data_IF_489047872428
#
_entry.id   IF_489047872428
#
_cell.length_a   1.000
_cell.length_b   1.000
_cell.length_c   1.000
_cell.angle_alpha   90.00
_cell.angle_beta   90.00
_cell.angle_gamma   90.00
#
_symmetry.space_group_name_H-M   'P 1'
#
loop_
_entity.id
_entity.type
_entity.pdbx_description
1 polymer ?
#
# COMPACT_ATOMS: atom_id res chain seq x y z
N UNK A 1 24.73 -13.19 38.36
CA UNK A 1 23.30 -14.01 37.64
C UNK A 1 22.19 -13.24 38.94
N UNK A 2 21.31 -12.11 38.45
CA UNK A 2 20.30 -11.01 38.92
C UNK A 2 19.26 -12.23 38.87
N UNK A 3 19.04 -12.73 39.60
CA UNK A 3 17.47 -13.97 39.79
C UNK A 3 16.48 -12.43 39.24
N UNK A 4 15.59 -12.75 38.77
CA UNK A 4 14.31 -12.16 38.19
C UNK A 4 13.19 -12.67 39.26
N UNK A 5 12.38 -11.95 39.36
CA UNK A 5 11.31 -12.32 39.87
C UNK A 5 10.55 -12.79 39.26
N UNK A 6 9.57 -13.98 39.40
CA UNK A 6 8.68 -14.81 38.34
C UNK A 6 7.64 -13.59 37.96
N UNK A 7 7.33 -12.62 39.00
CA UNK A 7 6.32 -11.52 38.93
C UNK A 7 6.76 -11.18 37.65
N UNK A 8 8.04 -10.30 37.81
CA UNK A 8 9.03 -9.32 37.08
C UNK A 8 8.93 -9.83 35.56
N UNK A 9 9.41 -11.05 35.29
CA UNK A 9 9.54 -11.66 34.20
C UNK A 9 8.15 -11.77 33.69
N UNK A 10 6.98 -12.15 34.68
CA UNK A 10 6.26 -12.08 33.31
C UNK A 10 5.35 -11.04 32.74
N UNK A 11 5.52 -10.24 33.54
CA UNK A 11 5.16 -8.92 33.21
C UNK A 11 5.88 -8.05 31.72
N UNK A 12 7.53 -8.02 32.01
CA UNK A 12 8.57 -7.89 31.24
C UNK A 12 8.01 -8.66 29.79
N UNK A 13 7.87 -10.05 29.58
CA UNK A 13 7.49 -10.67 28.64
C UNK A 13 5.74 -10.40 27.88
N UNK A 14 5.28 -10.47 28.78
CA UNK A 14 3.79 -9.81 28.34
C UNK A 14 4.16 -8.54 27.90
N UNK A 15 4.77 -7.65 28.22
CA UNK A 15 5.13 -6.24 27.81
C UNK A 15 5.79 -6.80 26.94
N UNK A 16 6.63 -7.32 26.79
CA UNK A 16 7.47 -6.79 24.75
C UNK A 16 6.46 -7.76 23.99
N UNK A 17 5.85 -8.47 24.56
CA UNK A 17 4.63 -9.50 23.50
C UNK A 17 3.68 -8.65 23.04
N UNK A 18 3.33 -7.79 24.03
CA UNK A 18 2.07 -6.51 23.58
C UNK A 18 2.72 -5.73 22.74
N UNK A 19 3.65 -5.18 22.79
CA UNK A 19 4.74 -4.63 22.07
C UNK A 19 4.99 -4.94 20.75
N UNK A 20 5.24 -6.14 20.63
CA UNK A 20 5.07 -6.59 19.31
C UNK A 20 3.87 -6.75 18.46
N UNK A 21 2.74 -7.36 19.28
CA UNK A 21 1.04 -7.14 18.92
C UNK A 21 1.01 -6.45 17.81
N UNK A 22 1.00 -5.05 18.90
CA UNK A 22 0.77 -3.73 18.73
C UNK A 22 1.77 -3.42 17.04
N UNK A 23 3.01 -3.13 17.10
CA UNK A 23 3.84 -2.96 15.69
C UNK A 23 3.86 -3.83 14.73
N UNK A 24 3.49 -4.77 14.73
CA UNK A 24 4.05 -5.84 13.97
C UNK A 24 3.05 -6.72 13.53
N UNK A 25 1.44 -6.65 14.34
CA UNK A 25 0.94 -7.76 13.80
C UNK A 25 -0.87 -6.84 13.65
N UNK A 26 -1.05 -5.83 14.69
CA UNK A 26 -2.47 -5.26 14.99
C UNK A 26 -2.79 -3.88 13.94
N UNK A 27 -1.87 -3.02 14.53
CA UNK A 27 -1.52 -1.77 13.92
C UNK A 27 -1.17 -1.52 12.65
N UNK A 28 -1.74 -0.86 12.00
CA UNK A 28 -0.99 -0.61 10.68
C UNK A 28 -0.06 0.51 10.50
N UNK A 29 1.07 0.67 10.05
CA UNK A 29 1.85 1.99 9.43
C UNK A 29 1.44 2.95 8.76
N UNK A 30 1.57 4.34 9.49
CA UNK A 30 1.01 5.28 8.89
C UNK A 30 1.76 5.44 7.49
N UNK A 31 2.98 4.90 7.42
CA UNK A 31 3.55 5.38 5.87
C UNK A 31 2.87 4.69 4.91
N UNK A 32 2.43 3.21 4.86
CA UNK A 32 2.04 2.87 3.61
C UNK A 32 0.66 1.85 4.36
N UNK A 33 0.04 2.07 5.39
CA UNK A 33 -1.31 2.13 5.55
C UNK A 33 -1.58 0.21 5.94
N UNK A 34 -0.13 -0.16 5.60
CA UNK A 34 -0.45 -2.27 6.03
C UNK A 34 -0.19 -2.28 6.99
N UNK A 35 -0.47 -3.24 7.76
CA UNK A 35 -0.18 -4.78 8.31
C UNK A 35 0.89 -5.49 7.88
N UNK A 36 1.61 -6.05 9.01
CA UNK A 36 3.73 -6.41 8.87
C UNK A 36 3.11 -7.79 7.64
N UNK A 37 1.93 -8.49 7.82
CA UNK A 37 1.58 -9.63 7.03
C UNK A 37 1.19 -9.18 5.27
N UNK A 38 0.39 -8.09 5.68
CA UNK A 38 0.41 -7.43 3.86
C UNK A 38 1.36 -7.19 3.39
N UNK A 39 2.27 -6.58 4.19
CA UNK A 39 3.46 -5.20 3.51
C UNK A 39 4.25 -6.64 2.89
N UNK A 40 4.69 -7.76 3.67
CA UNK A 40 5.46 -9.12 3.25
C UNK A 40 4.94 -10.01 1.92
N UNK A 41 3.30 -10.36 2.07
CA UNK A 41 2.89 -10.34 0.86
C UNK A 41 2.94 -9.85 -0.39
N UNK A 42 2.41 -8.21 -0.15
CA UNK A 42 3.05 -7.54 -1.45
C UNK A 42 4.46 -7.23 -1.50
N UNK A 43 5.38 -7.32 -1.04
CA UNK A 43 6.93 -8.05 -1.07
C UNK A 43 7.51 -8.83 -2.09
N UNK A 44 6.95 -10.08 -1.72
CA UNK A 44 7.13 -10.99 -2.29
C UNK A 44 6.59 -11.10 -3.67
N UNK A 45 5.21 -10.14 -3.94
CA UNK A 45 4.76 -10.56 -5.25
C UNK A 45 5.55 -8.87 -6.54
N UNK A 46 5.70 -8.84 -5.40
CA UNK A 46 6.16 -6.99 -6.18
C UNK A 46 7.09 -7.61 -8.06
N UNK A 47 7.75 -8.53 -8.04
CA UNK A 47 8.80 -8.90 -9.04
C UNK A 47 8.01 -9.81 -9.73
N UNK A 48 6.62 -10.26 -9.78
CA UNK A 48 6.10 -11.43 -10.31
C UNK A 48 5.60 -10.55 -11.39
N UNK A 49 5.33 -11.03 -12.71
CA UNK A 49 4.99 -11.03 -13.32
C UNK A 49 3.24 -11.70 -13.80
N UNK A 50 3.29 -13.00 -13.73
CA UNK A 50 2.39 -13.70 -13.80
C UNK A 50 1.52 -14.04 -12.39
N UNK A 51 0.17 -14.68 -12.62
CA UNK A 51 -0.37 -14.63 -11.64
C UNK A 51 -0.14 -16.17 -10.86
N UNK A 52 -0.22 -16.02 -9.59
CA UNK A 52 0.37 -16.73 -8.81
C UNK A 52 -1.09 -17.59 -7.52
N UNK A 53 -0.81 -18.85 -7.67
CA UNK A 53 -2.10 -19.02 -6.49
C UNK A 53 -2.21 -18.53 -5.06
N UNK A 54 -3.17 -17.67 -4.52
CA UNK A 54 -3.69 -17.56 -3.38
C UNK A 54 -2.39 -18.57 -1.94
N UNK A 55 -2.89 -19.71 -2.28
CA UNK A 55 -2.13 -20.58 -1.37
C UNK A 55 -0.70 -20.68 -1.74
N UNK A 56 0.11 -20.56 -2.96
CA UNK A 56 1.18 -20.57 -3.23
C UNK A 56 1.88 -19.18 -2.74
N UNK A 57 1.19 -17.98 -2.86
CA UNK A 57 2.17 -16.40 -2.16
C UNK A 57 1.85 -17.33 -0.98
N UNK A 58 1.16 -17.31 0.39
CA UNK A 58 1.00 -17.73 1.38
C UNK A 58 1.96 -18.51 1.72
N UNK A 59 2.11 -19.82 1.61
CA UNK A 59 3.29 -20.74 1.08
C UNK A 59 4.37 -19.89 1.59
N UNK A 60 5.12 -19.26 0.10
CA UNK A 60 5.91 -18.33 0.01
C UNK A 60 6.52 -17.14 1.14
N UNK A 61 5.45 -16.74 1.81
CA UNK A 61 5.62 -16.23 2.94
C UNK A 61 6.60 -16.87 4.32
N UNK A 62 5.61 -17.91 4.32
CA UNK A 62 6.54 -18.70 5.25
C UNK A 62 7.74 -19.54 5.15
N UNK A 63 7.47 -19.67 3.86
CA UNK A 63 9.08 -20.57 3.11
C UNK A 63 10.23 -19.70 3.48
N UNK A 64 9.67 -18.22 3.03
CA UNK A 64 11.21 -17.43 2.98
C UNK A 64 11.23 -17.12 4.61
N UNK A 65 11.01 -17.17 5.07
CA UNK A 65 10.88 -16.76 6.82
C UNK A 65 10.64 -15.04 6.99
N UNK A 66 9.44 -14.74 6.08
CA UNK A 66 9.17 -13.42 6.50
C UNK A 66 8.30 -13.65 7.79
N UNK A 67 7.26 -14.76 7.12
CA UNK A 67 5.83 -14.75 8.19
C UNK A 67 6.13 -15.75 8.83
N UNK A 68 6.07 -15.77 10.36
CA UNK A 68 6.38 -16.90 11.53
C UNK A 68 4.92 -17.13 11.83
N UNK A 69 3.93 -17.09 11.10
CA UNK A 69 2.21 -17.20 11.86
C UNK A 69 1.60 -18.08 10.61
N UNK A 70 0.67 -19.00 11.31
CA UNK A 70 -0.33 -20.05 10.54
C UNK A 70 -0.59 -19.28 8.83
N UNK A 71 -0.40 -20.58 7.91
CA UNK A 71 -1.00 -20.66 6.81
C UNK A 71 -2.13 -19.89 6.31
N UNK A 72 -2.88 -20.38 7.16
CA UNK A 72 -4.59 -19.68 7.12
C UNK A 72 -4.47 -17.96 6.88
N UNK A 73 -3.55 -18.14 8.19
CA UNK A 73 -3.81 -16.25 8.17
C UNK A 73 -3.13 -15.33 7.22
N UNK A 74 -1.93 -16.17 6.87
CA UNK A 74 -1.27 -15.53 5.42
C UNK A 74 -1.74 -15.52 4.16
N UNK A 75 -2.84 -16.62 3.78
CA UNK A 75 -3.85 -16.96 2.82
C UNK A 75 -4.47 -16.04 3.29
N UNK A 76 -5.44 -15.40 4.47
CA UNK A 76 -5.99 -14.66 4.72
C UNK A 76 -5.93 -13.04 3.99
N UNK A 77 -4.50 -12.94 4.75
CA UNK A 77 -3.75 -11.92 4.47
C UNK A 77 -4.03 -11.16 2.99
N UNK A 78 -3.14 -12.45 2.09
CA UNK A 78 -3.26 -12.08 0.44
C UNK A 78 -4.83 -12.11 -0.27
N UNK A 79 -5.64 -12.55 0.32
CA UNK A 79 -6.74 -12.58 -0.21
C UNK A 79 -7.60 -11.57 0.57
N UNK A 80 -7.49 -10.74 1.93
CA UNK A 80 -8.12 -9.46 2.17
C UNK A 80 -7.53 -8.41 0.58
N UNK A 81 -6.01 -8.55 0.71
CA UNK A 81 -5.43 -6.98 0.25
C UNK A 81 -6.19 -7.26 -1.59
N UNK A 82 -7.26 -8.47 -2.23
CA UNK A 82 -7.21 -8.44 -3.68
C UNK A 82 -9.08 -8.42 -3.53
N UNK A 83 -9.55 -8.28 -2.25
CA UNK A 83 -11.22 -8.23 -1.94
C UNK A 83 -11.73 -6.71 -2.50
N UNK A 84 -12.59 -6.80 -3.31
CA UNK A 84 -12.83 -5.76 -4.26
C UNK A 84 -14.06 -5.09 -2.72
N UNK A 85 -14.60 -5.69 -2.19
CA UNK A 85 -15.98 -4.84 -1.25
C UNK A 85 -15.37 -4.74 -0.04
N UNK A 86 -13.46 -5.28 0.43
CA UNK A 86 -12.95 -4.74 1.43
C UNK A 86 -12.05 -3.42 1.16
N UNK A 87 -11.63 -3.59 0.06
CA UNK A 87 -10.75 -1.96 -0.55
C UNK A 87 -11.61 -1.31 -1.33
N UNK A 88 -11.12 -0.08 -1.26
CA UNK A 88 -12.09 0.91 -2.12
C UNK A 88 -10.85 0.66 -3.48
N UNK A 89 -9.61 0.50 -3.62
CA UNK A 89 -8.92 0.21 -4.13
C UNK A 89 -7.64 -1.15 -3.88
N UNK A 90 -8.24 -1.80 -4.41
CA UNK A 90 -7.24 -3.72 -4.25
C UNK A 90 -6.17 -3.59 -4.70
N UNK A 91 -4.89 -3.72 -4.00
CA UNK A 91 -3.72 -3.31 -4.48
C UNK A 91 -3.35 -4.90 -4.78
N UNK A 92 -3.92 -5.95 -4.70
CA UNK A 92 -3.83 -7.38 -5.50
C UNK A 92 -4.85 -7.69 -6.83
N UNK A 93 -4.33 -7.61 -7.38
CA UNK A 93 -5.81 -7.97 -8.96
C UNK A 93 -6.15 -9.56 -8.30
N UNK A 94 -7.72 -10.23 -7.94
CA UNK A 94 -8.21 -11.28 -7.59
C UNK A 94 -8.83 -11.88 -8.84
N UNK A 95 -8.17 -13.07 -9.22
CA UNK A 95 -8.52 -14.05 -9.89
C UNK A 95 -9.64 -14.91 -9.57
N UNK A 96 -10.67 -15.49 -9.55
CA UNK A 96 -11.55 -16.35 -9.44
C UNK A 96 -12.63 -15.76 -7.97
N UNK A 97 -13.17 -15.57 -7.12
CA UNK A 97 -13.96 -14.92 -6.30
C UNK A 97 -13.55 -14.95 -4.89
N UNK A 98 -13.29 -13.24 -4.98
CA UNK A 98 -13.08 -12.58 -3.92
C UNK A 98 -14.07 -11.66 -3.13
N UNK A 99 -15.15 -12.16 -3.23
CA UNK A 99 -16.63 -11.29 -2.36
C UNK A 99 -17.47 -11.05 -3.38
N UNK A 100 -18.47 -11.12 -2.88
CA UNK A 100 -19.38 -9.67 -3.57
C UNK A 100 -19.99 -9.22 -2.54
N UNK A 101 -21.15 -8.37 -3.35
CA UNK A 101 -21.81 -7.18 -2.54
C UNK A 101 -22.81 -8.08 -1.61
N UNK A 102 -23.23 -8.93 -1.90
CA UNK A 102 -24.06 -9.66 -0.82
C UNK A 102 -23.24 -10.42 0.34
N UNK A 103 -22.11 -10.96 0.29
CA UNK A 103 -21.31 -11.47 0.72
C UNK A 103 -20.13 -11.07 0.85
N UNK A 104 -19.37 -9.97 1.08
CA UNK A 104 -18.14 -9.03 1.03
C UNK A 104 -16.82 -9.99 1.44
N UNK A 105 -17.09 -10.51 3.24
CA UNK A 105 -15.85 -11.88 2.95
C UNK A 105 -16.33 -13.28 3.06
N UNK A 106 -17.73 -13.42 3.25
CA UNK A 106 -17.75 -14.98 3.85
C UNK A 106 -17.99 -15.37 1.83
N UNK A 107 -18.13 -14.95 1.45
CA UNK A 107 -17.65 -15.05 -0.30
C UNK A 107 -16.36 -15.10 -0.81
N UNK A 108 -15.67 -15.14 -0.29
CA UNK A 108 -14.07 -15.65 -0.66
C UNK A 108 -14.03 -16.48 -0.66
N UNK A 109 -13.91 -17.14 -2.00
CA UNK A 109 -12.87 -18.26 -2.60
C UNK A 109 -11.84 -19.30 -1.85
N UNK A 110 -11.75 -20.44 -1.23
CA UNK A 110 -11.11 -20.59 -0.42
C UNK A 110 -9.48 -20.44 -1.54
N UNK A 111 -8.07 -20.55 -1.00
CA UNK A 111 -6.66 -19.71 -1.79
C UNK A 111 -6.59 -21.16 -2.60
N UNK A 112 -6.68 -22.20 -2.17
CA UNK A 112 -5.97 -23.19 -3.50
C UNK A 112 -6.90 -22.78 -4.41
N UNK A 113 -7.95 -22.36 -4.83
CA UNK A 113 -8.78 -22.11 -6.15
C UNK A 113 -8.97 -21.07 -6.53
N UNK A 114 -8.10 -19.96 -5.78
CA UNK A 114 -8.33 -18.23 -6.36
C UNK A 114 -6.95 -17.93 -6.93
N UNK A 115 -6.31 -17.10 -7.52
CA UNK A 115 -4.93 -16.46 -7.97
C UNK A 115 -4.90 -14.97 -7.78
N UNK A 116 -4.07 -14.68 -7.42
CA UNK A 116 -3.67 -12.78 -7.64
C UNK A 116 -2.88 -12.85 -8.24
N UNK A 117 -2.77 -11.71 -8.76
CA UNK A 117 -1.54 -11.01 -9.46
C UNK A 117 -1.54 -9.69 -9.21
N UNK A 118 0.12 -8.81 -9.41
CA UNK A 118 0.39 -7.36 -9.06
C UNK A 118 -0.92 -6.67 -9.72
N UNK A 119 -1.44 -5.87 -8.80
CA UNK A 119 -2.08 -4.90 -9.47
C UNK A 119 -1.99 -3.68 -9.52
N UNK A 120 -2.24 -3.10 -10.98
CA UNK A 120 -1.72 -1.54 -11.25
C UNK A 120 -1.65 -0.62 -9.96
N UNK A 121 -3.20 -0.72 -9.18
CA UNK A 121 -2.99 0.16 -7.57
C UNK A 121 -1.41 -0.12 -7.30
N UNK A 122 -0.74 -1.17 -6.78
CA UNK A 122 0.45 -2.03 -6.12
C UNK A 122 1.51 -1.06 -7.23
N UNK A 123 1.80 -1.18 -8.49
CA UNK A 123 2.54 -0.61 -9.31
C UNK A 123 2.64 0.55 -9.28
N UNK A 124 1.48 1.40 -9.51
CA UNK A 124 1.97 2.58 -9.95
C UNK A 124 1.92 3.54 -8.11
N UNK A 125 1.34 3.25 -7.36
CA UNK A 125 0.87 4.12 -6.20
C UNK A 125 1.84 3.40 -5.05
N UNK A 126 2.32 2.02 -4.53
CA UNK A 126 3.10 1.92 -3.93
C UNK A 126 4.48 1.59 -4.02
N UNK A 127 4.70 1.15 -5.23
CA UNK A 127 6.75 0.66 -5.69
C UNK A 127 7.05 1.85 -6.99
N UNK A 128 6.77 2.88 -6.84
CA UNK A 128 7.51 3.77 -7.61
C UNK A 128 9.13 4.37 -7.37
N UNK A 129 9.24 3.93 -5.57
CA UNK A 129 10.51 4.30 -4.64
C UNK A 129 10.78 3.19 -4.46
N UNK A 130 10.92 2.17 -5.00
CA UNK A 130 11.12 0.19 -4.82
C UNK A 130 12.57 0.67 -3.89
N UNK A 131 13.64 1.40 -4.62
CA UNK A 131 14.52 0.79 -4.79
C UNK A 131 15.07 1.92 -3.73
N UNK A 132 14.75 3.23 -2.92
CA UNK A 132 14.88 3.89 -1.56
C UNK A 132 13.98 3.14 -0.06
N UNK A 133 13.10 1.96 -0.63
CA UNK A 133 12.50 1.16 0.56
C UNK A 133 13.30 0.71 1.87
N UNK A 134 12.98 1.60 2.97
CA UNK A 134 14.59 0.98 3.90
C UNK A 134 13.80 -0.29 4.20
N UNK A 135 15.27 -1.29 4.49
CA UNK A 135 14.81 -2.02 4.97
C UNK A 135 15.33 -2.64 6.34
N UNK A 136 15.18 -3.67 6.97
CA UNK A 136 14.97 -4.15 8.11
C UNK A 136 15.40 -6.16 8.09
N UNK A 137 16.25 -6.14 8.74
CA UNK A 137 16.72 -7.69 9.07
C UNK A 137 15.04 -8.18 9.65
N UNK A 138 14.52 -9.61 8.92
CA UNK A 138 13.10 -10.34 9.63
C UNK A 138 14.07 -10.53 10.77
N UNK A 139 12.93 -11.09 11.43
CA UNK A 139 12.93 -11.37 12.81
C UNK A 139 14.29 -12.71 13.21
N UNK A 140 14.70 -13.74 12.65
CA UNK A 140 15.47 -14.36 12.61
C UNK A 140 17.26 -14.05 11.67
N UNK A 141 17.12 -12.87 11.18
CA UNK A 141 18.28 -11.87 10.75
C UNK A 141 18.86 -12.85 9.68
N UNK A 142 17.71 -13.34 8.89
CA UNK A 142 18.17 -15.07 7.43
C UNK A 142 17.62 -13.95 6.10
N UNK A 143 16.83 -13.09 6.55
CA UNK A 143 16.78 -12.12 5.32
C UNK A 143 16.53 -10.74 5.32
N UNK A 144 16.52 -9.98 4.58
CA UNK A 144 15.71 -8.48 4.80
C UNK A 144 14.39 -8.44 4.41
N UNK A 145 13.20 -7.41 4.91
CA UNK A 145 12.36 -6.86 4.98
C UNK A 145 11.78 -5.16 4.90
N UNK A 146 11.10 -4.97 3.66
CA UNK A 146 10.31 -3.55 3.98
C UNK A 146 10.27 -3.17 5.27
N UNK A 147 10.40 -1.89 5.88
CA UNK A 147 10.16 -1.02 7.08
C UNK A 147 8.93 -0.27 6.53
N UNK A 148 8.42 -0.31 5.19
CA UNK A 148 7.27 0.51 4.85
C UNK A 148 7.68 0.58 3.07
N UNK A 149 6.31 0.86 2.52
CA UNK A 149 6.43 1.25 1.33
C UNK A 149 6.74 2.88 0.79
N UNK A 150 6.59 3.07 0.34
CA UNK A 150 7.05 4.95 -0.19
C UNK A 150 5.34 5.58 -0.75
N UNK A 151 3.95 4.93 -0.55
CA UNK A 151 2.98 5.22 -1.34
C UNK A 151 3.20 6.81 -1.81
N UNK A 152 2.31 7.42 -3.06
CA UNK A 152 2.22 8.87 -3.29
C UNK A 152 1.19 9.98 -2.59
N UNK A 153 0.08 8.68 -1.61
CA UNK A 153 -0.83 9.38 -1.07
C UNK A 153 -1.35 8.54 0.02
N UNK A 154 -1.76 8.98 1.42
CA UNK A 154 -1.61 8.00 2.80
C UNK A 154 -2.73 7.31 2.09
N UNK A 155 -2.12 6.19 2.27
CA UNK A 155 -2.77 4.95 1.87
C UNK A 155 -3.96 3.98 2.80
N UNK A 156 -3.26 4.83 3.73
CA UNK A 156 -3.99 3.97 5.12
C UNK A 156 -5.50 4.71 5.42
N UNK A 157 -5.63 5.80 4.41
CA UNK A 157 -7.37 5.96 4.84
C UNK A 157 -7.85 5.93 3.30
N UNK A 158 -6.78 5.29 2.25
CA UNK A 158 -7.58 4.60 0.92
C UNK A 158 -8.90 3.61 1.37
N UNK A 159 -7.64 2.53 1.87
CA UNK A 159 -8.77 1.23 1.63
C UNK A 159 -9.18 1.43 3.35
N UNK A 160 -8.70 2.18 4.60
CA UNK A 160 -9.45 2.32 5.93
C UNK A 160 -8.50 0.84 6.29
N UNK A 161 -8.52 0.51 7.50
CA UNK A 161 -8.32 -0.86 8.38
C UNK A 161 -8.49 -0.73 9.82
N UNK A 162 -8.95 -1.79 10.62
CA UNK A 162 -9.27 -2.13 11.65
C UNK A 162 -8.43 -3.22 12.54
N UNK A 163 -8.20 -2.75 13.64
CA UNK A 163 -7.07 -3.60 14.22
C UNK A 163 -7.40 -4.17 15.72
N UNK A 164 -6.99 -4.71 16.56
CA UNK A 164 -7.29 -4.56 18.03
C UNK A 164 -6.07 -5.61 18.74
N UNK A 165 -5.43 -4.37 19.71
CA UNK A 165 -4.29 -4.87 20.21
C UNK A 165 -4.73 -5.14 21.56
N UNK A 166 -3.28 -5.39 22.22
CA UNK A 166 -3.38 -5.11 23.61
C UNK A 166 -3.02 -3.63 24.02
N UNK A 167 -4.29 -3.07 24.74
CA UNK A 167 -4.59 -1.63 25.12
C UNK A 167 -4.58 -0.70 24.21
N UNK A 168 -4.00 -0.85 22.71
CA UNK A 168 -5.08 -0.41 21.99
C UNK A 168 -5.76 -0.72 20.49
N UNK A 169 -7.01 -0.27 20.03
CA UNK A 169 -7.56 -0.64 18.84
C UNK A 169 -7.59 0.47 17.82
N UNK A 170 -7.63 0.08 16.35
CA UNK A 170 -7.76 1.44 15.22
C UNK A 170 -8.92 0.77 14.57
N UNK A 171 -9.88 1.88 14.26
CA UNK A 171 -10.69 1.93 13.54
C UNK A 171 -10.57 3.08 12.38
N UNK A 172 -10.00 2.86 11.06
CA UNK A 172 -9.76 3.83 10.26
C UNK A 172 -10.18 3.55 8.61
N UNK A 173 -11.72 4.65 8.70
CA UNK A 173 -12.44 4.82 7.38
C UNK A 173 -11.96 4.86 6.28
N UNK A 174 -12.52 4.38 4.71
CA UNK A 174 -12.04 4.43 3.55
C UNK A 174 -12.44 6.12 3.43
N UNK A 175 -11.62 6.28 2.32
CA UNK A 175 -11.61 7.88 1.82
C UNK A 175 -11.42 7.32 0.01
N UNK A 176 -12.40 8.21 -0.22
CA UNK A 176 -12.11 8.24 -2.17
C UNK A 176 -10.54 8.63 -2.48
N UNK A 177 -10.28 7.74 -3.65
CA UNK A 177 -8.93 7.73 -3.87
C UNK A 177 -8.80 8.95 -4.72
N UNK A 178 -9.45 9.58 -5.26
CA UNK A 178 -9.48 11.32 -5.55
C UNK A 178 -9.54 12.28 -4.90
N UNK A 179 -10.68 12.03 -3.71
CA UNK A 179 -10.61 13.15 -2.76
C UNK A 179 -9.04 13.20 -2.09
N UNK A 180 -8.02 11.88 -1.48
CA UNK A 180 -7.04 12.09 -1.37
C UNK A 180 -6.02 12.58 -1.65
N UNK A 181 -6.25 12.02 -3.31
CA UNK A 181 -5.00 12.89 -4.19
C UNK A 181 -5.44 14.46 -3.93
N UNK A 182 -6.67 14.85 -4.31
CA UNK A 182 -6.95 16.51 -4.27
C UNK A 182 -6.30 17.10 -2.71
N UNK A 183 -6.77 16.16 -1.50
CA UNK A 183 -6.11 16.19 -0.12
C UNK A 183 -5.01 16.64 -0.03
N UNK A 184 -3.93 16.17 -0.88
CA UNK A 184 -2.69 15.65 -0.62
C UNK A 184 -1.63 16.86 -1.36
N UNK A 185 -2.95 16.89 -2.80
CA UNK A 185 -2.42 18.06 -3.59
C UNK A 185 -2.28 19.67 -2.56
N UNK A 186 -3.54 20.09 -1.93
CA UNK A 186 -4.06 21.11 -1.51
C UNK A 186 -2.86 21.26 -0.14
N UNK A 187 -2.69 20.02 0.96
CA UNK A 187 -1.71 19.90 1.71
C UNK A 187 -0.61 20.48 1.32
N UNK A 188 0.31 19.75 0.05
CA UNK A 188 1.52 19.85 -0.15
C UNK A 188 1.64 21.62 -0.93
N UNK A 189 0.57 22.25 -1.62
CA UNK A 189 0.51 23.73 -1.40
C UNK A 189 0.10 24.40 -0.44
N UNK A 190 -0.24 24.10 0.61
CA UNK A 190 -0.19 24.95 1.65
C UNK A 190 -1.73 25.35 2.14
N UNK A 191 -2.20 24.94 1.32
CA UNK A 191 -3.81 25.13 1.51
C UNK A 191 -4.33 24.10 2.59
N UNK A 192 -5.51 24.81 3.50
CA UNK A 192 -6.15 23.87 4.21
C UNK A 192 -7.02 22.81 3.65
N UNK A 193 -7.01 21.84 3.90
CA UNK A 193 -7.67 20.25 3.60
C UNK A 193 -8.96 19.96 3.89
N UNK A 194 -9.59 20.08 3.21
CA UNK A 194 -11.18 20.05 3.39
C UNK A 194 -11.39 18.39 3.82
N UNK A 195 -12.73 18.44 4.98
CA UNK A 195 -13.32 17.16 5.42
C UNK A 195 -13.15 16.37 4.20
N UNK A 196 -12.53 15.11 4.91
CA UNK A 196 -12.61 13.77 4.14
C UNK A 196 -13.96 13.14 4.43
N UNK A 197 -14.62 13.17 3.64
CA UNK A 197 -15.79 12.05 3.93
C UNK A 197 -15.57 10.77 3.75
N UNK A 198 -15.77 9.83 4.54
CA UNK A 198 -15.74 8.17 4.62
C UNK A 198 -16.59 7.95 3.08
N UNK A 199 -15.80 6.95 2.44
CA UNK A 199 -16.29 7.06 0.64
C UNK A 199 -16.76 4.91 0.96
N UNK A 200 -17.26 4.11 0.58
CA UNK A 200 -17.13 2.55 0.30
C UNK A 200 -17.46 2.82 -1.09
N UNK A 201 -16.25 2.30 -2.08
CA UNK A 201 -16.41 2.71 -3.80
C UNK A 201 -17.35 1.61 -4.46
N UNK A 202 -18.12 0.51 -3.62
CA UNK A 202 -18.84 -0.34 -4.49
C UNK A 202 -20.02 -0.40 -3.83
N UNK A 203 -20.29 0.78 -3.03
CA UNK A 203 -21.28 0.92 -1.69
C UNK A 203 -22.55 2.18 -2.00
N UNK A 204 -23.93 1.74 -2.30
CA UNK A 204 -24.33 3.24 -2.56
C UNK A 204 -25.19 3.54 -1.48
N UNK A 205 -24.18 4.03 -0.53
CA UNK A 205 -24.92 4.74 0.95
C UNK A 205 -24.84 5.89 1.14
N UNK A 206 -25.52 6.85 1.94
CA UNK A 206 -25.45 8.00 2.50
C UNK A 206 -24.53 7.92 3.65
N UNK A 207 -23.92 8.71 3.73
CA UNK A 207 -22.74 9.14 4.74
C UNK A 207 -23.07 10.56 5.47
N UNK A 208 -23.12 10.94 6.52
CA UNK A 208 -23.44 12.00 7.15
C UNK A 208 -22.30 12.17 8.17
N UNK A 209 -21.69 13.37 8.76
CA UNK A 209 -21.45 13.66 9.80
C UNK A 209 -21.83 14.10 11.06
N UNK A 210 -21.69 13.53 11.67
CA UNK A 210 -22.43 13.34 13.62
C UNK A 210 -21.41 14.70 14.50
N UNK A 211 -20.86 14.22 15.21
CA UNK A 211 -19.60 15.28 15.73
C UNK A 211 -18.36 14.41 15.58
N UNK A 212 -17.25 14.94 15.80
CA UNK A 212 -15.92 14.70 15.89
C UNK A 212 -15.74 13.85 14.70
N UNK A 213 -14.87 12.46 15.10
CA UNK A 213 -14.98 11.93 14.01
C UNK A 213 -15.77 10.55 13.75
N UNK A 214 -17.36 10.86 14.37
CA UNK A 214 -18.46 9.78 14.51
C UNK A 214 -19.51 10.09 12.80
N UNK A 215 -19.30 9.51 12.48
CA UNK A 215 -19.79 9.11 11.26
C UNK A 215 -20.93 8.53 10.85
N UNK A 216 -22.88 8.58 10.62
CA UNK A 216 -23.87 7.94 10.11
C UNK A 216 -23.73 7.53 8.67
N UNK A 217 -23.90 5.99 8.46
CA UNK A 217 -24.25 5.48 6.93
C UNK A 217 -25.65 5.00 7.14
N UNK A 218 -26.13 5.20 6.28
CA UNK A 218 -27.61 4.45 6.14
C UNK A 218 -27.19 3.82 5.21
N UNK A 219 -28.06 2.46 4.31
CA UNK A 219 -28.64 1.87 3.38
C UNK A 219 -29.34 3.05 2.60
N UNK A 220 -30.31 2.24 1.40
CA UNK A 220 -31.04 2.88 0.74
C UNK A 220 -32.37 2.07 0.67
N UNK A 221 -33.69 2.56 0.67
CA UNK A 221 -35.46 2.22 0.48
C UNK A 221 -36.11 3.23 0.11
N UNK A 222 -36.40 2.37 -1.10
CA UNK A 222 -37.99 3.29 -1.53
C UNK A 222 -38.91 2.67 -1.08
N UNK A 223 -40.10 3.81 -0.72
CA UNK A 223 -41.14 3.52 -0.64
C UNK A 223 -41.86 3.28 -1.72
N UNK A 224 -42.77 2.24 -2.63
CA UNK A 224 -43.02 2.25 -3.64
C UNK A 224 -44.61 1.98 -3.93
N UNK A 225 -45.17 1.63 -2.38
CA UNK A 225 -46.38 2.15 -2.76
C UNK A 225 -46.85 2.16 -0.97
N UNK A 226 -48.53 2.19 -0.67
CA UNK A 226 -48.67 2.07 0.26
C UNK A 226 -47.99 0.91 1.60
N UNK A 227 -47.55 -0.43 1.12
CA UNK A 227 -47.38 -1.39 1.68
C UNK A 227 -46.63 -1.83 1.17
N UNK A 228 -45.64 -1.33 0.67
CA UNK A 228 -43.61 -2.32 -0.29
C UNK A 228 -43.12 -1.19 0.33
N UNK A 229 -41.53 -1.66 0.71
CA UNK A 229 -40.32 -1.09 0.86
C UNK A 229 -39.83 -1.73 0.56
N UNK A 230 -38.85 -1.24 -0.67
CA UNK A 230 -37.66 -2.09 -1.19
C UNK A 230 -36.13 -1.62 -1.21
N UNK A 231 -35.50 -2.34 -0.85
CA UNK A 231 -34.38 -1.82 -0.31
C UNK A 231 -33.10 -2.47 -1.24
N UNK A 232 -32.24 -1.51 -1.51
CA UNK A 232 -31.86 -1.68 -2.66
C UNK A 232 -29.82 -1.55 -2.03
N UNK A 233 -30.21 -0.78 -0.70
CA UNK A 233 -28.70 -0.52 -0.43
C UNK A 233 -28.64 -1.04 1.58
N UNK A 234 -27.39 -2.14 1.62
CA UNK A 234 -27.32 -2.32 3.31
C UNK A 234 -25.90 -1.37 3.77
N UNK A 235 -26.26 -0.46 5.24
CA UNK A 235 -25.00 -0.25 5.59
C UNK A 235 -23.88 -1.39 5.73
N UNK A 236 -22.19 -0.68 5.56
CA UNK A 236 -21.19 -1.96 4.71
C UNK A 236 -20.96 -2.62 6.37
N UNK A 237 -21.36 -2.80 7.82
CA UNK A 237 -21.07 -4.09 7.98
C UNK A 237 -22.29 -4.86 8.26
N UNK A 238 -23.64 -4.56 8.06
CA UNK A 238 -24.74 -5.41 7.62
C UNK A 238 -24.55 -6.31 6.75
N UNK A 239 -24.26 -7.39 6.88
CA UNK A 239 -24.08 -8.43 5.62
C UNK A 239 -26.19 -8.51 5.68
N UNK A 240 -26.19 -9.20 4.20
CA UNK A 240 -27.06 -9.48 3.89
C UNK A 240 -28.24 -10.89 4.79
N UNK A 241 -26.80 -11.65 5.22
CA UNK A 241 -27.93 -13.05 6.30
C UNK A 241 -27.98 -12.23 7.45
N UNK A 242 -27.34 -11.34 8.29
CA UNK A 242 -28.08 -11.05 9.39
C UNK A 242 -29.24 -9.06 9.26
N UNK A 243 -29.17 -9.19 8.07
CA UNK A 243 -30.65 -8.29 7.54
C UNK A 243 -31.76 -9.41 7.08
N UNK A 244 -31.58 -10.72 6.63
CA UNK A 244 -33.08 -11.14 6.77
C UNK A 244 -32.89 -12.40 8.02
N UNK A 245 -32.27 -12.37 9.18
CA UNK A 245 -32.47 -12.92 10.07
C UNK A 245 -33.30 -11.89 11.02
N UNK A 246 -32.64 -10.46 10.87
CA UNK A 246 -33.62 -9.22 11.16
C UNK A 246 -34.98 -9.44 10.36
N UNK A 247 -35.34 -9.43 9.06
CA UNK A 247 -36.77 -9.83 8.38
C UNK A 247 -37.53 -10.48 9.09
N UNK A 248 -36.92 -12.05 8.95
CA UNK A 248 -37.48 -12.92 9.99
C UNK A 248 -37.78 -12.45 11.35
N UNK A 249 -37.04 -12.13 12.23
CA UNK A 249 -37.81 -11.21 13.00
C UNK A 249 -38.91 -10.64 13.24
N UNK A 250 -39.23 -9.17 12.48
CA UNK A 250 -39.94 -8.48 12.07
C UNK A 250 -41.36 -9.31 11.52
N UNK A 251 -41.25 -10.30 10.57
CA UNK A 251 -42.10 -11.36 10.38
C UNK A 251 -42.75 -12.11 11.58
N UNK A 252 -41.68 -12.63 12.21
CA UNK A 252 -42.44 -13.60 13.41
C UNK A 252 -43.35 -12.75 14.19
N UNK A 253 -42.62 -11.45 14.94
CA UNK A 253 -43.48 -10.63 15.25
C UNK A 253 -44.51 -9.73 14.95
N UNK A 254 -45.27 -9.98 13.41
CA UNK A 254 -46.50 -9.50 12.94
C UNK A 254 -45.96 -8.23 11.91
N UNK A 255 -44.84 -7.59 12.38
CA UNK A 255 -44.43 -5.95 11.89
C UNK A 255 -44.30 -5.86 10.42
N UNK A 256 -44.17 -7.28 9.66
CA UNK A 256 -44.15 -7.06 8.41
C UNK A 256 -44.91 -8.26 8.05
N UNK A 257 -45.20 -8.35 6.29
CA UNK A 257 -45.79 -9.62 6.06
C UNK A 257 -45.41 -10.69 5.81
N UNK A 258 -44.00 -10.20 4.89
CA UNK A 258 -43.12 -11.13 4.34
C UNK A 258 -41.97 -9.96 3.99
N UNK A 259 -40.87 -10.91 2.63
CA UNK A 259 -40.42 -10.30 2.27
C UNK A 259 -39.89 -11.28 0.97
N UNK A 260 -39.29 -10.52 -0.27
CA UNK A 260 -38.84 -11.57 -1.26
C UNK A 260 -37.31 -10.75 -1.37
N UNK A 261 -36.42 -11.66 -1.50
CA UNK A 261 -34.96 -11.55 -1.52
C UNK A 261 -34.81 -11.94 -3.12
N UNK A 262 -34.02 -11.37 -3.81
CA UNK A 262 -33.71 -11.25 -4.85
C UNK A 262 -32.31 -10.79 -5.58
N UNK A 263 -31.63 -9.98 -4.03
CA UNK A 263 -30.24 -10.18 -4.50
C UNK A 263 -29.08 -10.94 -4.53
N UNK A 264 -28.39 -10.57 -6.00
CA UNK A 264 -27.40 -11.23 -6.62
C UNK A 264 -26.11 -10.69 -6.55
N UNK A 265 -25.80 -9.93 -7.83
CA UNK A 265 -24.97 -9.01 -7.78
C UNK A 265 -25.14 -7.47 -6.90
N UNK A 266 -26.21 -7.23 -6.64
CA UNK A 266 -26.66 -6.28 -5.63
C UNK A 266 -27.81 -6.27 -4.88
N UNK A 267 -28.20 -5.83 -3.99
CA UNK A 267 -29.04 -5.93 -2.76
C UNK A 267 -30.39 -5.66 -3.61
N UNK A 268 -31.42 -6.33 -3.09
CA UNK A 268 -32.85 -6.03 -4.14
C UNK A 268 -33.80 -6.99 -3.44
N UNK A 269 -34.08 -6.41 -2.15
CA UNK A 269 -35.18 -7.06 -1.15
C UNK A 269 -36.44 -6.58 -0.74
N UNK A 270 -37.36 -6.56 -1.63
CA UNK A 270 -38.85 -6.24 -1.46
C UNK A 270 -39.40 -6.90 0.10
N UNK A 271 -40.22 -5.87 0.94
CA UNK A 271 -40.98 -6.46 2.33
C UNK A 271 -41.98 -5.54 1.77
N UNK A 272 -43.09 -6.37 2.19
CA UNK A 272 -44.25 -6.24 2.45
C UNK A 272 -44.86 -6.50 3.68
N UNK A 273 -45.63 -4.92 3.64
CA UNK A 273 -46.42 -4.64 5.27
C UNK A 273 -47.73 -4.89 4.62
N UNK A 274 -48.74 -4.28 5.79
CA UNK A 274 -50.10 -4.69 5.75
C UNK A 274 -50.33 -3.46 5.07
N UNK A 275 -52.00 -3.07 4.13
CA UNK A 275 -51.96 -1.97 3.33
C UNK A 275 -52.33 -0.40 4.25
N UNK A 276 -51.79 -0.04 3.73
CA UNK A 276 -51.93 1.64 4.29
C UNK A 276 -50.51 1.47 5.56
N UNK A 277 -50.08 0.66 5.74
CA UNK A 277 -48.72 0.88 7.24
C UNK A 277 -47.56 2.00 6.59
N UNK A 278 -47.65 2.14 5.43
CA UNK A 278 -46.14 3.33 4.65
C UNK A 278 -46.63 3.92 4.52
N UNK A 279 -47.83 4.20 4.35
CA UNK A 279 -48.56 5.12 3.60
C UNK A 279 -48.01 6.59 3.73
N UNK A 280 -47.59 7.12 3.60
CA UNK A 280 -46.57 8.92 3.76
C UNK A 280 -45.24 8.40 4.56
N UNK A 281 -45.03 7.23 4.10
CA UNK A 281 -43.26 7.46 4.95
C UNK A 281 -42.61 7.78 4.15
N UNK A 282 -41.47 8.20 4.49
CA UNK A 282 -40.21 8.80 3.53
C UNK A 282 -39.30 7.69 3.58
N UNK A 283 -37.99 8.05 2.66
CA UNK A 283 -36.91 6.85 2.99
C UNK A 283 -36.23 7.04 4.46
N UNK A 284 -36.40 8.38 5.34
CA UNK A 284 -35.63 7.89 6.64
C UNK A 284 -36.62 7.28 7.46
N UNK A 285 -37.36 7.59 8.02
CA UNK A 285 -38.69 6.41 8.36
C UNK A 285 -38.88 5.22 8.40
N UNK A 286 -38.26 4.73 6.75
CA UNK A 286 -38.27 3.30 6.38
C UNK A 286 -37.01 2.91 6.91
N UNK A 287 -36.04 3.75 6.89
CA UNK A 287 -34.37 2.91 7.20
C UNK A 287 -34.47 3.43 8.23
N UNK A 288 -35.43 3.66 9.40
CA UNK A 288 -35.17 3.59 10.73
C UNK A 288 -35.86 2.67 11.10
N UNK A 289 -37.58 2.09 10.88
CA UNK A 289 -38.11 0.69 10.77
C UNK A 289 -37.26 -0.41 10.70
N UNK A 290 -36.71 -0.39 9.53
CA UNK A 290 -36.02 -1.45 9.14
C UNK A 290 -34.41 -1.66 9.94
N UNK A 291 -34.00 -0.77 10.81
CA UNK A 291 -32.94 -0.49 11.39
C UNK A 291 -31.25 -0.72 9.86
N UNK A 292 -31.39 0.37 9.54
CA UNK A 292 -30.54 0.38 8.22
C UNK A 292 -29.73 1.44 8.59
N UNK A 293 -29.60 2.07 9.60
CA UNK A 293 -28.60 3.38 9.94
C UNK A 293 -27.50 2.31 10.79
N UNK A 294 -26.47 3.02 10.66
CA UNK A 294 -25.02 2.51 11.15
C UNK A 294 -24.20 3.86 12.00
N UNK A 295 -24.36 3.89 12.74
CA UNK A 295 -22.52 4.79 13.57
C UNK A 295 -21.59 4.24 13.46
N UNK A 296 -20.67 4.76 13.26
CA UNK A 296 -19.05 4.40 13.35
C UNK A 296 -18.04 5.79 13.94
N UNK A 297 -17.80 5.57 15.24
CA UNK A 297 -16.33 6.13 15.55
C UNK A 297 -15.34 6.02 14.71
N UNK A 298 -14.58 6.73 13.93
CA UNK A 298 -13.31 6.90 13.59
C UNK A 298 -12.17 7.00 14.47
N UNK A 299 -11.38 6.27 15.15
CA UNK A 299 -10.23 5.86 16.02
C UNK A 299 -8.83 5.91 14.76
N UNK A 300 -7.75 6.98 14.56
CA UNK A 300 -6.67 6.84 13.71
C UNK A 300 -5.84 6.06 14.72
N UNK A 301 -5.74 5.20 14.92
CA UNK A 301 -4.14 4.71 15.55
C UNK A 301 -3.29 4.24 14.61
N UNK A 302 -1.96 4.51 14.94
CA UNK A 302 -1.14 3.66 13.92
C UNK A 302 0.20 3.62 14.39
N UNK A 303 1.28 2.61 14.12
CA UNK A 303 2.43 2.81 14.14
C UNK A 303 3.00 3.67 13.68
N UNK A 304 3.57 4.99 13.95
CA UNK A 304 4.50 5.81 13.70
C UNK A 304 5.27 5.99 12.41
N UNK A 305 5.94 6.95 11.84
CA UNK A 305 6.94 6.79 10.94
C UNK A 305 7.87 6.20 11.31
N UNK A 306 8.73 6.49 12.28
CA UNK A 306 9.79 5.65 12.40
C UNK A 306 9.50 3.95 12.80
N UNK A 307 8.52 4.08 12.92
CA UNK A 307 8.33 2.29 13.06
C UNK A 307 8.19 1.86 15.01
N UNK A 308 8.49 2.88 15.64
CA UNK A 308 8.93 2.64 17.15
C UNK A 308 7.84 3.01 17.99
N UNK A 309 6.61 3.63 17.58
CA UNK A 309 5.43 4.08 18.52
C UNK A 309 4.63 4.18 17.91
N UNK A 310 3.31 3.79 18.87
CA UNK A 310 2.04 4.28 18.66
C UNK A 310 1.74 5.94 18.60
N UNK A 311 0.87 6.56 17.66
CA UNK A 311 0.31 7.56 17.59
C UNK A 311 -1.22 7.87 17.05
N UNK A 312 -1.77 8.39 17.88
CA UNK A 312 -3.02 8.88 16.93
C UNK A 312 -3.02 9.93 16.52
N UNK A 313 -4.30 10.30 15.70
CA UNK A 313 -4.66 11.67 15.09
C UNK A 313 -6.03 11.68 15.41
N UNK A 314 -6.18 13.05 15.25
CA UNK A 314 -7.28 13.81 15.73
C UNK A 314 -8.57 13.27 14.42
N UNK A 315 -7.60 13.53 13.35
CA UNK A 315 -8.88 13.27 12.42
C UNK A 315 -7.69 12.97 10.64
N UNK A 316 -8.57 12.42 9.73
CA UNK A 316 -7.87 12.03 8.13
C UNK A 316 -7.14 13.19 7.73
N UNK A 317 -7.71 14.58 7.98
CA UNK A 317 -6.96 15.68 7.07
C UNK A 317 -5.38 16.30 8.06
N UNK A 318 -5.40 15.67 9.27
CA UNK A 318 -3.98 16.04 9.67
C UNK A 318 -2.82 14.53 9.56
N UNK A 319 -3.79 13.31 9.02
CA UNK A 319 -2.98 12.36 8.91
C UNK A 319 -2.31 12.66 7.16
N UNK A 320 -2.90 13.31 6.43
CA UNK A 320 -2.68 13.76 4.95
C UNK A 320 -1.42 15.08 5.35
N UNK A 321 -1.75 16.09 5.94
CA UNK A 321 -0.86 16.84 6.45
C UNK A 321 0.39 16.21 6.43
N UNK A 322 0.28 15.77 7.61
CA UNK A 322 1.56 14.85 8.08
C UNK A 322 2.46 13.98 7.35
N UNK A 323 1.16 13.23 6.14
CA UNK A 323 2.17 12.32 4.95
C UNK A 323 2.60 12.91 3.84
N UNK A 324 2.07 14.33 3.62
CA UNK A 324 2.31 15.26 2.43
C UNK A 324 4.22 15.96 3.18
N UNK A 325 4.10 16.03 4.44
CA UNK A 325 5.57 16.60 4.71
C UNK A 325 6.33 15.29 4.41
N UNK A 326 6.03 13.97 5.53
CA UNK A 326 6.90 13.23 5.34
C UNK A 326 7.66 12.52 4.28
N UNK A 327 6.72 12.52 3.19
CA UNK A 327 6.83 12.05 1.89
C UNK A 327 7.50 13.08 1.01
N UNK A 328 7.26 14.42 1.58
CA UNK A 328 8.29 15.52 0.35
C UNK A 328 9.93 15.23 0.90
N UNK A 329 10.24 14.67 2.28
CA UNK A 329 11.27 14.43 2.32
C UNK A 329 12.06 13.21 1.73
N UNK A 330 11.14 12.45 1.38
CA UNK A 330 11.85 11.06 0.69
C UNK A 330 11.99 11.54 -0.71
N UNK A 331 11.28 12.83 -1.09
CA UNK A 331 11.73 12.64 -2.67
C UNK A 331 13.64 13.16 -2.58
N UNK A 332 13.49 14.20 -1.55
CA UNK A 332 15.00 13.81 -1.59
C UNK A 332 16.21 13.04 -1.51
N UNK A 333 15.95 12.04 -0.57
CA UNK A 333 16.28 11.10 -0.69
C UNK A 333 16.12 10.08 -1.71
N UNK A 334 14.99 10.43 -2.31
CA UNK A 334 14.82 9.46 -3.88
C UNK A 334 16.34 10.54 -4.79
N UNK A 335 16.49 11.76 -5.64
CA UNK A 335 17.16 12.75 -5.41
C UNK A 335 18.47 12.47 -5.32
N UNK A 336 18.89 11.96 -4.04
CA UNK A 336 19.77 11.81 -3.52
C UNK A 336 20.69 10.33 -3.96
N UNK A 337 19.64 9.53 -4.04
CA UNK A 337 20.07 7.83 -4.44
C UNK A 337 20.38 7.80 -5.82
N UNK A 338 19.85 8.86 -6.38
CA UNK A 338 19.84 8.63 -8.31
C UNK A 338 20.99 9.12 -8.56
N UNK A 339 21.17 10.56 -7.67
CA UNK A 339 22.60 11.06 -8.17
C UNK A 339 23.46 10.40 -8.01
N UNK A 340 23.55 9.58 -6.76
CA UNK A 340 24.63 8.59 -6.04
C UNK A 340 24.97 7.89 -7.07
N UNK A 341 23.99 6.81 -7.89
CA UNK A 341 23.54 5.95 -8.49
C UNK A 341 24.61 6.39 -9.74
N UNK A 342 24.04 7.39 -10.50
CA UNK A 342 24.55 8.03 -11.95
C UNK A 342 26.25 8.30 -11.43
N UNK A 343 26.32 8.71 -10.52
CA UNK A 343 27.85 9.14 -10.31
C UNK A 343 29.02 8.38 -10.12
N UNK A 344 28.08 7.11 -9.61
CA UNK A 344 29.03 5.85 -9.12
C UNK A 344 29.05 5.11 -10.69
N UNK A 345 28.00 5.23 -11.75
CA UNK A 345 27.93 4.54 -13.05
C UNK A 345 28.89 5.48 -13.81
N UNK A 346 29.41 6.75 -13.66
CA UNK A 346 29.89 7.92 -14.32
C UNK A 346 31.29 7.92 -14.16
N UNK A 347 31.57 7.45 -13.13
CA UNK A 347 32.86 6.46 -12.82
C UNK A 347 33.75 5.75 -13.53
N UNK A 348 32.59 4.33 -13.70
CA UNK A 348 32.84 3.28 -15.02
C UNK A 348 32.95 4.02 -16.17
N UNK A 349 32.09 4.50 -16.28
CA UNK A 349 32.59 5.43 -18.01
C UNK A 349 33.64 6.01 -17.83
N UNK A 350 34.02 6.65 -17.51
CA UNK A 350 35.18 7.51 -17.18
C UNK A 350 36.77 6.58 -17.65
N UNK A 351 36.16 5.75 -16.37
CA UNK A 351 37.24 4.49 -16.41
C UNK A 351 37.64 4.00 -17.68
N UNK A 352 36.69 3.51 -18.31
CA UNK A 352 36.63 3.08 -20.30
C UNK A 352 37.07 3.85 -20.69
N UNK A 353 36.63 5.57 -21.01
CA UNK A 353 37.05 6.26 -21.16
C UNK A 353 38.77 6.03 -21.57
N UNK A 354 39.41 6.10 -19.97
CA UNK A 354 40.37 6.70 -19.86
C UNK A 354 41.40 5.46 -20.03
N UNK A 355 41.14 4.04 -20.31
CA UNK A 355 41.54 2.86 -20.59
C UNK A 355 41.26 3.11 -22.07
N UNK A 356 40.31 3.68 -23.19
CA UNK A 356 40.42 3.73 -24.39
C UNK A 356 41.42 4.70 -24.80
N UNK A 357 41.37 6.16 -24.15
CA UNK A 357 42.87 7.30 -24.40
C UNK A 357 44.56 6.35 -24.10
N UNK A 358 44.27 5.66 -23.16
CA UNK A 358 45.66 5.08 -23.17
C UNK A 358 45.79 3.86 -23.61
N UNK A 359 45.09 3.10 -24.73
CA UNK A 359 45.13 2.24 -25.78
C UNK A 359 45.32 1.03 -25.05
N UNK A 360 44.54 0.58 -24.22
CA UNK A 360 44.59 -0.86 -23.42
C UNK A 360 44.41 -1.31 -24.13
N UNK A 361 43.39 -1.40 -25.23
CA UNK A 361 43.28 -2.87 -26.04
C UNK A 361 44.59 -3.51 -26.91
N UNK A 362 45.01 -2.36 -27.25
CA UNK A 362 46.24 -2.36 -28.10
C UNK A 362 47.73 -2.92 -27.25
N UNK A 363 47.39 -3.30 -25.88
CA UNK A 363 48.33 -3.70 -24.94
C UNK A 363 47.80 -4.97 -24.58
N UNK A 364 46.53 -5.32 -24.96
CA UNK A 364 46.05 -6.79 -23.97
C UNK A 364 47.30 -7.61 -24.75
N UNK A 365 46.95 -7.87 -25.81
CA UNK A 365 48.43 -9.03 -26.45
C UNK A 365 49.78 -8.81 -25.52
N UNK A 366 50.19 -8.28 -24.99
CA UNK A 366 51.55 -8.10 -23.72
C UNK A 366 51.25 -8.12 -22.67
N UNK A 367 50.10 -8.69 -22.16
CA UNK A 367 49.84 -8.87 -21.00
C UNK A 367 49.84 -9.81 -20.52
N UNK A 368 50.74 -10.40 -19.45
CA UNK A 368 51.01 -11.98 -19.22
C UNK A 368 49.60 -12.74 -18.76
N UNK A 369 48.52 -11.71 -18.35
CA UNK A 369 47.57 -12.79 -17.37
C UNK A 369 46.80 -11.80 -16.93
N UNK A 370 45.44 -12.24 -16.16
CA UNK A 370 44.27 -11.45 -15.98
C UNK A 370 44.56 -10.48 -14.38
N UNK A 371 45.74 -10.64 -14.31
CA UNK A 371 45.88 -10.17 -12.56
C UNK A 371 47.16 -8.73 -13.64
N UNK A 372 47.50 -8.84 -14.56
CA UNK A 372 49.00 -7.71 -14.92
C UNK A 372 47.77 -6.75 -15.86
N UNK A 373 46.69 -7.48 -16.29
CA UNK A 373 45.71 -6.31 -17.28
C UNK A 373 44.50 -5.65 -15.91
N UNK A 374 44.33 -6.03 -14.61
CA UNK A 374 43.94 -5.56 -13.79
C UNK A 374 44.99 -4.34 -12.89
N UNK A 375 46.16 -4.71 -13.09
CA UNK A 375 47.10 -3.84 -12.08
C UNK A 375 46.94 -2.34 -13.53
N UNK A 376 47.20 -2.84 -14.89
CA UNK A 376 47.39 -2.17 -15.86
C UNK A 376 45.82 -0.90 -15.63
N UNK A 377 44.86 -1.46 -16.01
CA UNK A 377 43.47 -0.73 -15.57
C UNK A 377 43.81 0.35 -14.39
N UNK A 378 44.20 -0.28 -13.03
CA UNK A 378 44.22 -0.13 -12.07
C UNK A 378 44.84 1.13 -11.97
N UNK A 379 45.99 1.38 -12.90
CA UNK A 379 47.11 2.12 -13.26
C UNK A 379 46.93 3.43 -14.29
N UNK A 380 46.04 3.10 -15.06
CA UNK A 380 45.60 4.11 -16.09
C UNK A 380 43.98 4.80 -15.19
N UNK A 381 43.83 3.69 -14.18
CA UNK A 381 42.54 4.46 -13.44
C UNK A 381 42.41 5.58 -12.28
N UNK A 382 43.86 5.65 -12.20
CA UNK A 382 44.09 6.04 -10.75
C UNK A 382 43.46 7.36 -9.95
N UNK A 383 43.30 8.55 -10.63
CA UNK A 383 42.44 9.25 -10.70
C UNK A 383 41.15 9.54 -10.16
N UNK A 384 40.44 8.02 -10.36
CA UNK A 384 38.91 7.87 -10.31
C UNK A 384 39.15 6.94 -9.08
N UNK A 385 37.44 7.11 -8.41
CA UNK A 385 36.84 6.28 -7.42
C UNK A 385 36.16 5.26 -7.84
N UNK A 386 37.14 4.04 -8.09
CA UNK A 386 36.48 2.58 -8.58
C UNK A 386 36.51 1.74 -7.45
N UNK A 387 35.51 1.14 -7.08
CA UNK A 387 35.27 -0.61 -6.46
C UNK A 387 36.35 -1.48 -7.20
N UNK A 388 36.18 -2.28 -6.35
CA UNK A 388 36.81 -3.72 -6.87
C UNK A 388 36.07 -4.64 -8.07
N UNK A 389 34.62 -4.25 -7.78
CA UNK A 389 33.59 -4.64 -8.90
C UNK A 389 33.56 -4.15 -10.03
N UNK A 390 33.95 -2.78 -9.96
CA UNK A 390 33.95 -2.24 -11.76
C UNK A 390 35.15 -2.20 -12.05
N UNK A 391 36.43 -2.50 -11.33
CA UNK A 391 37.57 -2.68 -11.57
C UNK A 391 37.28 -4.54 -12.62
N UNK A 392 36.84 -4.65 -12.25
CA UNK A 392 36.84 -6.52 -12.94
C UNK A 392 35.74 -6.38 -13.94
N UNK A 393 34.77 -5.58 -13.95
CA UNK A 393 33.86 -5.32 -15.06
C UNK A 393 34.66 -4.68 -15.87
N UNK A 394 35.55 -4.38 -15.85
CA UNK A 394 36.16 -3.51 -17.02
C UNK A 394 37.08 -4.40 -17.68
N UNK A 395 37.61 -5.17 -16.63
CA UNK A 395 39.06 -5.81 -17.04
C UNK A 395 38.32 -7.27 -17.84
N UNK A 396 36.64 -7.62 -17.40
CA UNK A 396 36.08 -8.67 -18.19
C UNK A 396 35.27 -8.02 -19.49
N UNK A 397 35.26 -7.02 -20.15
CA UNK A 397 34.39 -6.45 -20.82
C UNK A 397 34.91 -7.20 -22.38
N UNK A 398 33.84 -7.80 -23.44
CA UNK A 398 34.22 -8.60 -24.53
C UNK A 398 34.62 -7.43 -25.20
N UNK A 399 35.29 -8.13 -26.25
CA UNK A 399 36.47 -7.37 -27.01
C UNK A 399 35.61 -6.85 -28.19
N UNK A 400 34.33 -6.84 -28.76
CA UNK A 400 33.91 -6.00 -29.56
C UNK A 400 33.32 -4.65 -28.76
N UNK A 401 33.36 -4.27 -27.07
CA UNK A 401 33.40 -3.04 -26.90
C UNK A 401 34.31 -2.28 -26.57
N UNK A 402 35.26 -2.91 -27.19
CA UNK A 402 36.41 -1.76 -27.68
C UNK A 402 36.90 -1.75 -29.17
N UNK A 403 35.52 -1.87 -29.68
CA UNK A 403 35.50 -1.23 -31.11
C UNK A 403 35.54 0.13 -31.19
N UNK A 404 36.03 0.62 -32.48
CA UNK A 404 36.10 2.27 -32.43
C UNK A 404 34.52 2.80 -32.39
N UNK A 405 33.91 1.87 -32.69
CA UNK A 405 31.82 2.28 -32.58
C UNK A 405 31.77 2.55 -30.85
N UNK A 406 32.12 1.72 -30.66
CA UNK A 406 32.22 1.74 -29.15
C UNK A 406 32.50 3.01 -28.27
N UNK A 407 33.39 3.91 -28.90
CA UNK A 407 34.21 4.81 -27.91
C UNK A 407 32.91 5.98 -27.84
N UNK A 408 32.19 6.34 -28.75
CA UNK A 408 31.02 7.08 -28.91
C UNK A 408 30.03 6.99 -28.61
N UNK A 409 29.46 5.49 -27.72
CA UNK A 409 28.63 4.92 -26.88
C UNK A 409 29.43 5.53 -25.13
N UNK A 410 30.71 5.38 -25.28
CA UNK A 410 31.03 5.89 -23.76
C UNK A 410 31.12 7.18 -23.75
N UNK A 411 30.97 8.57 -24.45
CA UNK A 411 31.01 9.23 -24.88
C UNK A 411 29.18 10.17 -24.51
N UNK A 412 28.80 9.29 -24.85
CA UNK A 412 27.70 9.41 -25.11
C UNK A 412 26.63 9.54 -23.56
N UNK A 413 27.39 8.46 -23.01
CA UNK A 413 27.40 7.69 -21.25
C UNK A 413 27.58 8.43 -20.50
N UNK A 414 28.75 9.10 -20.52
CA UNK A 414 29.13 10.31 -19.88
C UNK A 414 28.52 11.10 -19.60
N UNK A 415 28.28 11.79 -20.76
CA UNK A 415 27.67 13.37 -21.46
C UNK A 415 26.13 12.80 -20.67
N UNK A 416 25.56 12.09 -20.71
CA UNK A 416 24.23 11.71 -20.02
C UNK A 416 24.11 11.51 -18.43
N UNK A 417 25.10 11.15 -17.92
CA UNK A 417 24.80 10.97 -16.61
C UNK A 417 25.39 12.25 -16.19
N UNK A 418 26.50 13.23 -16.81
CA UNK A 418 26.86 14.28 -16.31
C UNK A 418 25.84 15.26 -16.87
N UNK A 419 25.05 15.38 -17.67
CA UNK A 419 23.76 15.99 -17.86
C UNK A 419 22.29 15.65 -16.49
N UNK A 420 22.56 14.28 -16.29
CA UNK A 420 21.45 13.66 -14.82
C UNK A 420 22.23 14.31 -13.79
N UNK A 421 23.16 14.14 -13.39
CA UNK A 421 23.80 14.68 -12.24
C UNK A 421 23.64 16.11 -12.22
N UNK A 422 23.88 16.75 -12.96
CA UNK A 422 23.75 18.14 -12.78
C UNK A 422 22.27 18.80 -12.59
N UNK A 423 21.33 17.81 -13.03
CA UNK A 423 20.03 18.24 -13.19
C UNK A 423 19.15 17.97 -11.55
N UNK A 424 20.08 16.47 -10.80
CA UNK A 424 19.64 16.12 -9.88
C UNK A 424 19.86 17.05 -8.45
N UNK A 425 21.50 17.33 -9.10
CA UNK A 425 22.13 18.55 -7.93
C UNK A 425 21.19 19.99 -7.74
N UNK A 426 20.37 20.25 -9.09
CA UNK A 426 20.11 21.62 -9.11
C UNK A 426 18.27 21.42 -8.77
N UNK A 427 18.03 20.39 -8.24
CA UNK A 427 16.73 19.71 -7.99
C UNK A 427 17.09 19.66 -6.20
N UNK A 428 17.90 19.20 -5.89
CA UNK A 428 18.12 19.00 -4.70
C UNK A 428 18.74 20.75 -3.83
N UNK A 429 18.98 21.35 -4.90
CA UNK A 429 19.69 22.88 -4.06
C UNK A 429 18.00 23.82 -3.79
N UNK A 430 16.78 23.11 -4.35
CA UNK A 430 15.97 24.12 -4.91
C UNK A 430 14.93 23.60 -4.07
N UNK A 431 14.19 23.16 -3.13
CA UNK A 431 12.95 22.92 -2.48
C UNK A 431 11.45 23.11 -2.84
N UNK A 432 11.52 24.12 -3.38
CA UNK A 432 10.17 24.47 -5.04
C UNK A 432 10.45 23.50 -5.85
N UNK A 433 11.40 22.91 -6.14
CA UNK A 433 11.39 22.09 -7.43
C UNK A 433 10.85 20.42 -7.04
N UNK A 434 11.43 19.93 -5.96
CA UNK A 434 10.76 18.81 -5.56
C UNK A 434 9.33 18.80 -5.26
N UNK A 435 8.75 19.97 -4.62
CA UNK A 435 6.76 20.22 -4.82
C UNK A 435 6.60 19.84 -5.90
N UNK A 436 7.14 20.87 -7.02
CA UNK A 436 6.82 20.82 -7.88
C UNK A 436 6.59 19.32 -8.72
N UNK A 437 7.64 18.61 -8.55
CA UNK A 437 8.08 17.17 -9.13
C UNK A 437 6.74 16.08 -8.27
N UNK A 438 6.96 16.55 -7.05
CA UNK A 438 5.83 16.11 -6.45
C UNK A 438 4.50 15.81 -6.50
N UNK A 439 3.94 17.19 -6.68
CA UNK A 439 2.66 17.90 -7.36
C UNK A 439 2.26 17.17 -8.93
N UNK A 440 3.74 17.39 -9.54
CA UNK A 440 3.14 16.85 -10.87
C UNK A 440 2.67 15.42 -10.97
N UNK A 441 3.62 14.54 -10.31
CA UNK A 441 3.22 12.52 -10.13
C UNK A 441 1.89 12.70 -9.02
N UNK A 442 1.32 13.68 -8.25
CA UNK A 442 0.10 13.80 -8.01
C UNK A 442 -0.73 14.08 -8.77
N UNK A 443 -0.87 14.72 -9.81
CA UNK A 443 -1.70 15.32 -11.19
C UNK A 443 -1.53 14.01 -11.91
N UNK A 444 -0.22 13.33 -12.17
CA UNK A 444 -0.28 12.40 -12.94
C UNK A 444 -0.84 10.84 -12.18
N UNK A 445 -1.00 10.91 -11.19
CA UNK A 445 -1.89 9.63 -10.62
C UNK A 445 -3.49 9.82 -10.59
N UNK A 446 -3.83 11.45 -10.14
CA UNK A 446 -5.36 11.67 -10.26
C UNK A 446 -5.96 11.17 -12.00
N UNK A 447 -5.35 11.12 -12.79
CA UNK A 447 -6.02 10.80 -14.03
C UNK A 447 -6.10 9.36 -13.93
N UNK A 448 -5.71 8.23 -13.22
CA UNK A 448 -5.45 7.02 -13.03
C UNK A 448 -6.95 6.19 -12.50
N UNK A 449 -7.03 5.37 -13.16
CA UNK A 449 -8.41 4.12 -12.42
C UNK A 449 -7.83 3.33 -12.55
N UNK A 450 -8.75 2.76 -10.98
CA UNK A 450 -8.39 1.36 -10.43
C UNK A 450 -9.19 0.63 -10.09
#
# INVERSE_FOLDING_TARGET
>A
MTTLSSSNYILDTSREYSIYVCENRAIPKVADGLKDAQRKALWLIRNKAEKVKTVSLAGEMIQSGLYLHGDASAAGSVSMLAAPFVNNVPLLHGIGTFGTRTAPVDGIGAPRYTYVKRGTALTNLMLPDLDIVPMKENYDGSTKEPVHFLPLIPTVLLNGISGIAVGWSTEILRRRFSDLVQASIDALDGKKVQQLIPHYERFDIQVSHIEDNSWEMSGRVAVTDTSTLHVTELPPDLTLAKFKERLNGLEDDGKINSYVDRSTKTIDITVKMQRGTVAGWDEAKAIDFLKLRQKKSERIVVVDWNGTAIKQYDSAEEVVTSFVKWRLDWFTVRYEYLKAEDEYSLNFWKAIKACFDAKLPAKLPTLANKAAITDEVTTITKGLTLDASQIDRIVSLPSFRWAKDAYQDVLDNIKRLEDNIDEYTRILADPKKLKAIYRKELVELSKQKF
#
